data_IF_549145105442
#
_entry.id   IF_549145105442
#
_cell.length_a   1.000
_cell.length_b   1.000
_cell.length_c   1.000
_cell.angle_alpha   90.00
_cell.angle_beta   90.00
_cell.angle_gamma   90.00
#
_symmetry.space_group_name_H-M   'P 1'
#
loop_
_entity.id
_entity.type
_entity.pdbx_description
1 polymer ?
#
# COMPACT_ATOMS: atom_id res chain seq x y z
N UNK A 1 17.39 -23.57 3.38
CA UNK A 1 16.62 -22.30 4.64
C UNK A 1 15.14 -22.08 4.46
N UNK A 2 14.80 -22.18 5.53
CA UNK A 2 13.74 -21.19 5.46
C UNK A 2 13.63 -19.80 6.20
N UNK A 3 13.07 -19.11 5.94
CA UNK A 3 13.19 -17.88 6.67
C UNK A 3 12.84 -17.59 8.42
N UNK A 4 13.95 -16.62 9.11
CA UNK A 4 14.21 -17.14 10.28
C UNK A 4 12.58 -15.94 11.36
N UNK A 5 12.44 -16.00 12.01
CA UNK A 5 11.21 -14.72 12.19
C UNK A 5 11.80 -13.33 12.75
N UNK A 6 13.01 -13.36 12.55
CA UNK A 6 13.58 -11.59 12.36
C UNK A 6 13.31 -10.95 10.88
N UNK A 7 13.78 -11.77 10.39
CA UNK A 7 13.40 -12.08 8.06
C UNK A 7 11.88 -11.73 7.98
N UNK A 8 11.10 -12.32 8.95
CA UNK A 8 9.31 -12.34 8.47
C UNK A 8 8.99 -10.94 8.89
N UNK A 9 9.80 -10.46 10.16
CA UNK A 9 8.89 -9.79 10.62
C UNK A 9 9.77 -8.07 9.74
N UNK A 10 10.68 -8.25 9.76
CA UNK A 10 11.53 -7.05 8.64
C UNK A 10 10.49 -6.98 7.12
N UNK A 11 10.14 -8.07 7.07
CA UNK A 11 8.94 -7.97 5.61
C UNK A 11 7.89 -7.49 6.22
N UNK A 12 7.43 -7.96 7.68
CA UNK A 12 6.12 -7.34 7.36
C UNK A 12 6.29 -6.00 7.75
N UNK A 13 7.00 -5.24 8.51
CA UNK A 13 7.40 -4.18 8.92
C UNK A 13 7.51 -3.26 7.71
N UNK A 14 8.27 -3.60 6.57
CA UNK A 14 8.47 -3.37 5.57
C UNK A 14 7.32 -2.94 4.51
N UNK A 15 6.58 -3.83 4.28
CA UNK A 15 5.25 -3.50 3.63
C UNK A 15 4.16 -2.74 4.35
N UNK A 16 3.95 -3.02 5.80
CA UNK A 16 3.42 -1.83 6.46
C UNK A 16 3.86 -0.29 6.29
N UNK A 17 4.66 -0.08 6.40
CA UNK A 17 5.56 1.14 6.24
C UNK A 17 5.31 1.30 4.89
N UNK A 18 5.03 0.63 3.43
CA UNK A 18 4.69 1.19 2.24
C UNK A 18 3.01 1.13 1.97
N UNK A 19 2.31 0.50 2.82
CA UNK A 19 1.32 0.72 2.77
C UNK A 19 0.88 1.59 3.59
N UNK A 20 1.19 2.54 4.57
CA UNK A 20 1.15 3.57 5.30
C UNK A 20 1.23 4.78 4.01
N UNK A 21 2.34 4.58 3.79
CA UNK A 21 2.61 5.36 2.52
C UNK A 21 1.26 5.90 1.53
N UNK A 22 0.59 4.71 0.91
CA UNK A 22 -0.74 4.47 0.00
C UNK A 22 -2.06 5.10 0.83
N UNK A 23 -1.51 4.41 2.24
CA UNK A 23 -2.78 5.13 2.95
C UNK A 23 -3.01 6.62 2.92
N UNK A 24 -1.86 7.46 3.17
CA UNK A 24 -1.48 8.80 3.42
C UNK A 24 -1.46 9.50 2.42
N UNK A 25 -1.34 8.91 1.04
CA UNK A 25 -1.53 9.45 -0.05
C UNK A 25 -2.01 8.63 -1.34
N UNK A 26 -3.00 8.20 -1.34
CA UNK A 26 -3.56 6.88 -2.30
C UNK A 26 -3.97 7.05 -3.60
N UNK A 27 -3.81 8.56 -4.05
CA UNK A 27 -3.88 9.13 -5.36
C UNK A 27 -2.41 9.54 -5.71
N UNK A 28 -1.13 9.79 -5.13
CA UNK A 28 0.09 10.11 -5.22
C UNK A 28 0.03 11.38 -5.77
N UNK A 29 -1.12 12.05 -4.96
CA UNK A 29 -1.10 13.79 -5.17
C UNK A 29 -2.25 13.89 -6.53
N UNK A 30 -2.39 13.03 -7.55
CA UNK A 30 -3.09 13.33 -8.59
C UNK A 30 -4.96 13.01 -8.11
N UNK A 31 -5.53 13.55 -8.11
CA UNK A 31 -7.19 13.29 -7.46
C UNK A 31 -8.19 13.54 -8.62
N UNK A 32 -7.14 13.89 -10.09
CA UNK A 32 -8.16 14.05 -11.23
C UNK A 32 -9.43 13.11 -11.68
N UNK A 33 -8.66 11.25 -11.06
CA UNK A 33 -9.69 10.48 -11.22
C UNK A 33 -10.61 9.96 -10.29
N UNK A 34 -10.76 11.03 -9.18
CA UNK A 34 -12.24 10.81 -8.28
C UNK A 34 -13.23 11.72 -8.73
N UNK A 35 -13.72 11.37 -10.12
CA UNK A 35 -14.74 11.58 -10.60
C UNK A 35 -16.18 11.72 -10.00
N UNK A 36 -16.53 13.07 -9.85
CA UNK A 36 -17.59 13.41 -8.98
C UNK A 36 -18.58 13.52 -10.45
N UNK A 37 -20.05 13.31 -10.06
CA UNK A 37 -21.04 13.49 -10.98
C UNK A 37 -21.81 14.54 -10.75
N UNK A 38 -21.87 15.65 -11.85
CA UNK A 38 -22.42 16.61 -11.52
C UNK A 38 -23.85 16.48 -12.16
N UNK A 39 -24.98 16.55 -11.54
CA UNK A 39 -26.26 16.55 -11.98
C UNK A 39 -26.81 17.95 -12.77
N UNK A 40 -27.98 17.48 -13.80
CA UNK A 40 -28.57 18.59 -14.86
C UNK A 40 -28.41 20.05 -13.85
N UNK A 41 -28.44 20.24 -12.78
CA UNK A 41 -28.21 21.34 -12.28
C UNK A 41 -26.85 22.24 -11.54
N UNK A 42 -25.93 22.08 -11.99
CA UNK A 42 -25.03 21.98 -11.81
C UNK A 42 -24.12 21.43 -10.24
N UNK A 43 -25.02 20.11 -9.81
CA UNK A 43 -24.52 19.69 -8.22
C UNK A 43 -23.97 18.67 -7.93
N UNK A 44 -22.38 18.46 -8.01
CA UNK A 44 -21.79 17.59 -7.49
C UNK A 44 -22.31 16.67 -6.53
N UNK A 45 -22.80 15.49 -6.77
CA UNK A 45 -22.64 14.71 -5.65
C UNK A 45 -21.87 14.57 -4.80
N UNK A 46 -21.66 14.94 -3.51
CA UNK A 46 -20.94 15.28 -2.23
C UNK A 46 -19.91 14.27 -2.09
N UNK A 47 -20.76 12.88 -2.28
CA UNK A 47 -19.70 11.63 -2.09
C UNK A 47 -19.37 10.99 -3.17
N UNK A 48 -18.36 10.01 -2.96
CA UNK A 48 -17.61 8.96 -4.29
C UNK A 48 -16.89 7.86 -3.45
N UNK A 49 -16.79 6.61 -4.05
CA UNK A 49 -15.62 5.77 -3.50
C UNK A 49 -14.97 5.21 -4.74
N UNK A 50 -13.59 5.02 -4.76
CA UNK A 50 -12.85 4.09 -5.46
C UNK A 50 -12.29 3.20 -4.98
N UNK A 51 -11.73 2.45 -6.20
CA UNK A 51 -10.96 1.61 -5.69
C UNK A 51 -9.75 1.21 -6.72
N UNK A 52 -8.34 1.16 -5.50
CA UNK A 52 -7.30 1.02 -5.97
C UNK A 52 -6.54 -0.34 -6.20
N UNK A 53 -6.13 -1.19 -7.25
CA UNK A 53 -5.89 -2.56 -7.00
C UNK A 53 -4.33 -1.79 -7.47
N UNK A 54 -3.42 -2.57 -6.93
CA UNK A 54 -1.69 -2.53 -7.40
C UNK A 54 -0.68 -3.42 -6.54
N UNK A 55 0.14 -3.34 -7.26
CA UNK A 55 1.59 -4.17 -6.66
C UNK A 55 2.20 -3.16 -5.74
N UNK A 56 2.68 -3.46 -4.43
CA UNK A 56 4.16 -2.94 -3.80
C UNK A 56 5.06 -3.59 -4.16
N UNK A 57 6.20 -3.50 -5.00
CA UNK A 57 7.64 -3.67 -5.29
C UNK A 57 8.76 -3.29 -4.17
N UNK A 58 10.07 -3.80 -4.63
CA UNK A 58 11.25 -3.68 -3.89
C UNK A 58 10.83 -3.47 -1.87
N UNK A 59 10.35 -4.71 -1.76
CA UNK A 59 10.32 -4.61 0.03
C UNK A 59 11.16 -5.74 0.26
N UNK A 60 12.41 -5.09 0.66
CA UNK A 60 13.46 -5.53 1.66
C UNK A 60 14.28 -5.80 0.68
N UNK A 61 14.33 -4.87 0.04
CA UNK A 61 15.63 -4.64 -1.55
C UNK A 61 16.89 -4.20 -0.80
N UNK A 62 16.85 -3.44 -0.09
CA UNK A 62 18.44 -3.33 0.82
C UNK A 62 18.82 -4.65 1.54
N UNK A 63 17.90 -5.73 1.50
CA UNK A 63 18.49 -6.64 2.49
C UNK A 63 17.68 -7.05 3.40
N UNK A 64 17.93 -8.67 4.32
CA UNK A 64 17.01 -8.83 4.80
C UNK A 64 18.12 -8.91 6.28
N UNK A 65 17.77 -9.49 7.17
CA UNK A 65 18.39 -9.55 8.58
C UNK A 65 18.99 -10.70 8.47
N UNK A 66 20.81 -11.23 8.95
CA UNK A 66 21.77 -12.14 8.12
C UNK A 66 21.66 -12.87 6.93
N UNK A 67 21.31 -12.04 6.09
CA UNK A 67 21.25 -11.89 4.57
C UNK A 67 22.14 -10.80 4.18
N UNK A 68 23.70 -11.20 3.68
CA UNK A 68 24.53 -9.81 2.98
C UNK A 68 23.27 -9.46 1.71
N UNK A 69 23.10 -8.02 1.36
CA UNK A 69 22.57 -8.11 0.11
C UNK A 69 23.41 -8.11 -0.74
N UNK A 70 24.69 -8.12 -1.21
CA UNK A 70 25.98 -8.23 -2.00
C UNK A 70 25.89 -9.75 -2.45
N UNK A 71 25.46 -10.63 -1.60
CA UNK A 71 25.15 -12.15 -1.94
C UNK A 71 23.98 -12.63 -1.93
N UNK A 72 22.88 -12.23 -2.28
CA UNK A 72 21.61 -12.10 -2.34
C UNK A 72 20.75 -11.58 -3.54
N UNK A 73 19.90 -12.28 -3.99
CA UNK A 73 18.61 -12.06 -4.95
C UNK A 73 17.75 -12.17 -3.88
N UNK A 74 16.78 -10.88 -4.22
CA UNK A 74 15.86 -10.94 -3.20
C UNK A 74 14.31 -9.98 -3.82
N UNK A 75 13.35 -10.78 -4.03
CA UNK A 75 12.25 -10.27 -5.34
C UNK A 75 11.35 -10.60 -4.14
N UNK A 76 10.58 -9.47 -3.72
CA UNK A 76 9.55 -9.64 -2.67
C UNK A 76 8.12 -8.86 -3.46
N UNK A 77 7.17 -8.72 -4.00
CA UNK A 77 6.33 -8.21 -4.07
C UNK A 77 4.59 -8.30 -3.02
N UNK A 78 3.86 -7.92 -2.69
CA UNK A 78 2.89 -7.54 -2.43
C UNK A 78 1.73 -7.25 -3.15
N UNK A 79 0.81 -7.55 -3.43
CA UNK A 79 -0.49 -7.36 -4.08
C UNK A 79 -1.25 -5.99 -2.97
N UNK A 80 -1.93 -5.07 -3.18
CA UNK A 80 -2.93 -4.68 -2.52
C UNK A 80 -4.32 -4.22 -3.03
N UNK A 81 -5.03 -3.83 -2.55
CA UNK A 81 -6.49 -2.99 -2.36
C UNK A 81 -6.53 -1.95 -1.05
N UNK A 82 -7.22 -0.85 -2.19
CA UNK A 82 -6.80 0.88 -1.28
C UNK A 82 -8.49 0.83 -1.86
N UNK A 83 -9.38 1.12 -0.78
CA UNK A 83 -10.84 1.64 -1.05
C UNK A 83 -10.80 2.78 -0.56
N UNK A 84 -10.82 3.81 -1.36
CA UNK A 84 -10.93 5.38 -0.80
C UNK A 84 -12.37 5.70 -0.87
N UNK A 85 -12.88 6.40 0.52
CA UNK A 85 -14.02 7.59 -0.01
C UNK A 85 -13.72 8.66 0.28
N UNK A 86 -14.28 9.58 -0.17
CA UNK A 86 -14.13 11.12 -0.69
C UNK A 86 -15.63 11.61 -0.30
N UNK A 87 -15.72 13.16 -0.48
CA UNK A 87 -16.46 14.02 -0.59
C UNK A 87 -15.74 15.43 -0.86
N UNK A 88 -17.30 15.95 -1.78
CA UNK A 88 -16.31 17.15 -2.85
C UNK A 88 -17.55 18.65 -1.74
N UNK A 89 -16.51 18.94 -0.63
CA UNK A 89 -16.85 20.25 0.14
C UNK A 89 -17.12 21.48 -0.77
N UNK A 90 -17.40 21.91 -2.12
CA UNK A 90 -17.56 22.88 -3.05
C UNK A 90 -18.93 23.14 -2.76
N UNK A 91 -18.90 24.02 -2.20
CA UNK A 91 -20.41 24.70 -2.04
C UNK A 91 -21.14 25.47 -3.03
N UNK A 92 -21.67 25.35 -4.34
CA UNK A 92 -21.80 26.11 -5.06
C UNK A 92 -23.21 27.49 -4.26
N UNK A 93 -22.67 28.31 -4.20
CA UNK A 93 -23.01 29.54 -3.73
C UNK A 93 -22.44 30.58 -4.57
N UNK A 94 -23.52 31.61 -4.37
CA UNK A 94 -23.15 32.82 -5.28
C UNK A 94 -22.57 34.08 -4.18
N UNK A 95 -20.94 33.39 -4.70
CA UNK A 95 -19.96 33.84 -3.58
C UNK A 95 -19.41 34.48 -4.30
N UNK A 96 -19.02 36.34 -3.59
CA UNK A 96 -18.31 37.23 -4.81
C UNK A 96 -16.56 36.91 -5.17
N UNK A 97 -16.08 35.66 -3.96
CA UNK A 97 -15.05 34.95 -4.30
C UNK A 97 -15.37 33.35 -3.79
N UNK A 98 -15.13 32.06 -4.93
CA UNK A 98 -15.54 31.24 -4.24
C UNK A 98 -15.12 30.64 -2.87
N UNK A 99 -15.40 29.83 -1.94
CA UNK A 99 -14.27 29.01 -1.14
C UNK A 99 -13.76 28.60 -2.30
N UNK A 100 -11.77 28.06 -1.47
CA UNK A 100 -11.33 27.19 -2.00
C UNK A 100 -12.04 25.56 -1.58
N UNK A 101 -12.97 25.02 -2.66
CA UNK A 101 -13.32 23.46 -2.18
C UNK A 101 -12.56 23.11 -2.97
N UNK A 102 -12.77 21.42 -2.48
CA UNK A 102 -12.06 20.47 -3.11
C UNK A 102 -12.62 18.80 -2.45
N UNK A 103 -11.72 18.09 -3.27
CA UNK A 103 -11.59 16.72 -2.97
C UNK A 103 -11.10 16.29 -1.49
N UNK A 104 -12.61 15.79 -0.61
CA UNK A 104 -11.69 15.78 1.33
C UNK A 104 -11.75 14.02 1.27
N UNK A 105 -10.46 13.48 1.02
CA UNK A 105 -10.32 11.65 1.88
C UNK A 105 -11.30 11.72 2.78
N UNK A 106 -12.30 10.87 3.27
CA UNK A 106 -12.89 10.51 4.43
C UNK A 106 -12.49 9.55 4.85
N UNK A 107 -11.76 8.64 4.02
CA UNK A 107 -11.46 7.36 5.19
C UNK A 107 -11.08 6.23 3.78
N UNK A 108 -9.61 5.82 3.71
CA UNK A 108 -8.93 4.71 2.77
C UNK A 108 -9.02 3.22 3.92
N UNK A 109 -9.69 2.52 3.06
CA UNK A 109 -9.70 1.19 3.97
C UNK A 109 -8.74 0.67 3.08
N UNK A 110 -7.83 -0.08 3.52
CA UNK A 110 -6.33 -0.89 2.57
C UNK A 110 -6.21 -2.04 3.25
N UNK A 111 -6.00 -2.77 1.99
CA UNK A 111 -5.70 -4.52 2.46
C UNK A 111 -4.54 -4.79 1.15
N UNK A 112 -4.34 -6.20 2.14
CA UNK A 112 -3.05 -6.55 1.35
C UNK A 112 -3.31 -7.98 1.07
N UNK A 113 -3.58 -8.67 -0.28
CA UNK A 113 -4.16 -9.17 -1.07
C UNK A 113 -3.35 -10.81 -1.20
N UNK A 114 -2.02 -10.68 -1.25
CA UNK A 114 -1.34 -11.91 -1.37
C UNK A 114 0.24 -11.29 -1.43
N UNK A 115 1.16 -11.98 -1.26
CA UNK A 115 2.22 -11.85 -1.29
C UNK A 115 3.56 -12.78 -1.68
N UNK A 116 4.23 -12.51 -2.70
CA UNK A 116 5.02 -13.23 -3.38
C UNK A 116 6.62 -13.02 -2.75
N UNK A 117 7.29 -14.22 -2.60
CA UNK A 117 8.55 -13.90 -1.78
C UNK A 117 9.43 -14.71 -2.81
N UNK A 118 10.25 -14.64 -2.96
CA UNK A 118 11.79 -15.24 -3.53
C UNK A 118 12.85 -14.86 -3.63
N UNK A 119 13.74 -15.71 -2.74
CA UNK A 119 15.13 -15.28 -2.33
C UNK A 119 15.99 -16.55 -2.04
N UNK A 120 17.25 -15.57 -3.07
CA UNK A 120 18.29 -16.65 -3.30
C UNK A 120 19.52 -15.78 -2.60
N UNK A 121 20.58 -17.17 -1.87
CA UNK A 121 21.61 -16.59 -1.34
C UNK A 121 23.14 -17.26 -1.63
N UNK A 122 23.57 -16.81 -2.06
CA UNK A 122 25.20 -17.33 -2.40
C UNK A 122 25.24 -18.05 -1.39
N UNK A 123 25.72 -19.46 -1.47
CA UNK A 123 26.54 -20.79 -0.72
C UNK A 123 28.21 -20.28 -0.63
N UNK A 124 28.78 -19.47 -0.25
CA UNK A 124 30.33 -19.94 -0.21
C UNK A 124 31.17 -21.05 -0.55
N UNK A 125 30.32 -21.93 0.10
CA UNK A 125 31.23 -23.42 0.47
C UNK A 125 31.07 -24.01 -1.28
N UNK A 126 29.72 -23.52 -1.89
CA UNK A 126 29.70 -24.51 -3.10
C UNK A 126 29.22 -23.65 -4.25
N UNK A 127 29.96 -22.45 -3.94
CA UNK A 127 29.59 -21.47 -5.23
C UNK A 127 28.49 -21.26 -6.09
N UNK A 128 27.40 -21.51 -5.28
CA UNK A 128 26.29 -21.38 -6.09
C UNK A 128 24.98 -20.59 -5.05
N UNK A 129 24.31 -20.27 -6.07
CA UNK A 129 22.84 -19.67 -5.06
C UNK A 129 21.96 -20.48 -4.57
N UNK A 130 21.03 -20.66 -3.50
CA UNK A 130 20.25 -21.35 -2.87
C UNK A 130 19.22 -21.22 -2.80
N UNK A 131 18.03 -20.96 -3.08
CA UNK A 131 16.76 -21.01 -2.69
C UNK A 131 16.15 -20.51 -1.45
N UNK A 132 15.77 -19.81 -0.52
CA UNK A 132 15.29 -20.46 0.40
C UNK A 132 14.05 -20.64 0.51
N UNK A 133 13.63 -21.63 1.03
CA UNK A 133 12.10 -22.27 1.05
C UNK A 133 11.64 -21.44 2.15
N UNK A 134 10.12 -20.57 1.43
CA UNK A 134 9.12 -20.04 1.85
C UNK A 134 7.97 -21.20 2.02
N UNK A 135 7.74 -21.19 3.29
CA UNK A 135 6.10 -22.31 3.32
C UNK A 135 4.99 -21.67 3.64
N UNK A 136 4.07 -22.06 3.32
CA UNK A 136 2.78 -21.22 2.43
C UNK A 136 2.58 -21.15 4.37
N UNK A 137 2.85 -21.55 5.49
CA UNK A 137 2.23 -20.97 6.71
C UNK A 137 2.71 -19.31 7.37
N UNK A 138 4.69 -19.27 6.43
CA UNK A 138 4.60 -17.79 6.69
C UNK A 138 4.31 -16.96 5.31
N UNK A 139 3.94 -17.44 4.48
CA UNK A 139 3.24 -16.25 3.66
C UNK A 139 1.49 -15.90 4.24
N UNK A 140 1.16 -17.06 4.93
CA UNK A 140 -0.01 -16.75 5.56
C UNK A 140 0.08 -15.50 6.67
N UNK A 141 1.06 -15.91 7.38
CA UNK A 141 1.65 -14.99 9.14
C UNK A 141 1.95 -13.78 8.46
N UNK A 142 2.35 -13.70 7.52
CA UNK A 142 3.29 -12.54 7.16
C UNK A 142 1.81 -11.39 6.56
N UNK A 143 0.74 -12.06 5.89
CA UNK A 143 -0.46 -11.48 4.98
C UNK A 143 -1.16 -11.16 6.27
N UNK A 144 -1.64 -12.40 7.22
CA UNK A 144 -2.75 -11.99 8.19
C UNK A 144 -1.73 -10.80 9.35
N UNK A 145 -0.51 -10.69 9.65
CA UNK A 145 0.06 -9.66 10.15
C UNK A 145 -0.14 -8.51 9.56
N UNK A 146 0.29 -8.35 8.23
CA UNK A 146 -0.19 -7.28 7.66
C UNK A 146 -1.09 -6.60 8.27
N UNK A 147 -1.96 -7.33 7.66
CA UNK A 147 -3.37 -6.91 7.62
C UNK A 147 -3.98 -6.74 8.94
N UNK A 148 -3.65 -7.24 9.87
CA UNK A 148 -3.70 -6.54 11.62
C UNK A 148 -2.92 -5.04 11.87
N UNK A 149 -1.94 -5.24 11.19
CA UNK A 149 -1.46 -3.59 11.57
C UNK A 149 -1.58 -2.23 10.77
N UNK A 150 -2.01 -2.53 9.27
CA UNK A 150 -2.88 -2.02 8.53
C UNK A 150 -4.26 -1.06 9.56
N UNK A 151 -4.18 -0.29 9.82
CA UNK A 151 -5.57 0.25 10.65
C UNK A 151 -5.66 1.60 9.56
N UNK A 152 -7.52 1.62 9.17
CA UNK A 152 -7.53 2.41 8.43
C UNK A 152 -7.37 4.00 8.80
N UNK A 153 -6.70 4.53 8.71
CA UNK A 153 -6.61 5.94 8.45
C UNK A 153 -7.83 6.32 8.70
N UNK A 154 -7.98 7.96 9.57
CA UNK A 154 -9.59 8.71 9.31
C UNK A 154 -8.62 10.28 9.13
N UNK A 155 -9.62 10.66 8.25
CA UNK A 155 -9.13 12.11 7.84
C UNK A 155 -7.87 12.72 7.37
N UNK A 156 -7.77 12.72 5.04
CA UNK A 156 -6.42 13.70 4.78
C UNK A 156 -7.45 14.79 4.54
N UNK A 157 -7.73 15.83 4.52
CA UNK A 157 -8.01 16.71 3.55
C UNK A 157 -7.14 17.08 2.35
N UNK A 158 -7.62 17.07 1.14
CA UNK A 158 -6.66 17.49 -0.09
C UNK A 158 -7.16 18.81 -0.41
N UNK A 159 -6.29 20.17 -0.84
CA UNK A 159 -6.93 21.13 -1.37
C UNK A 159 -6.09 21.32 -2.08
#
# INVERSE_FOLDING_TARGET
MTLTEEQVQAIIDDIVSKMEDVIDNPCNGDYSNLECYEDEYGRCYSHGSQCIESELEEICFDGLPGINPEDSDIYITAGYCADISFHDDYDPGDYWTPPSGGIEIDEVCASVTDVKIEISVLNRESDKYEAVKITNEQKMLILERVNDKICPSKEKVVA
#
